data_IF_742642936128
#
_entry.id   IF_742642936128
#
_cell.length_a   1.000
_cell.length_b   1.000
_cell.length_c   1.000
_cell.angle_alpha   90.00
_cell.angle_beta   90.00
_cell.angle_gamma   90.00
#
_symmetry.space_group_name_H-M   'P 1'
#
loop_
_entity.id
_entity.type
_entity.pdbx_description
1 polymer ?
#
# COMPACT_ATOMS: atom_id res chain seq x y z
N UNK A 1 11.12 -2.48 -13.26
CA UNK A 1 11.45 -1.15 -12.45
C UNK A 1 12.50 -0.89 -11.87
N UNK A 2 13.69 0.47 -11.21
CA UNK A 2 14.45 -0.25 -10.13
C UNK A 2 13.56 -0.38 -8.58
N UNK A 3 14.85 -1.11 -7.77
CA UNK A 3 14.89 -0.53 -6.24
C UNK A 3 14.15 0.13 -5.78
N UNK A 4 14.95 1.27 -5.81
CA UNK A 4 15.07 2.73 -5.98
C UNK A 4 13.39 3.11 -6.07
N UNK A 5 12.62 2.90 -7.32
CA UNK A 5 11.28 3.18 -7.52
C UNK A 5 10.03 2.28 -6.30
N UNK A 6 10.50 1.19 -6.32
CA UNK A 6 9.62 0.16 -5.13
C UNK A 6 9.76 1.02 -3.69
N UNK A 7 11.24 1.06 -3.84
CA UNK A 7 10.99 2.09 -2.47
C UNK A 7 10.52 3.02 -1.81
N UNK A 8 10.91 4.40 -3.11
CA UNK A 8 10.13 5.25 -3.17
C UNK A 8 7.98 5.26 -3.12
N UNK A 9 7.73 4.15 -4.21
CA UNK A 9 6.42 4.04 -4.10
C UNK A 9 5.93 3.03 -2.93
N UNK A 10 6.62 2.48 -2.20
CA UNK A 10 6.22 1.39 -0.79
C UNK A 10 6.67 2.81 0.08
N UNK A 11 7.02 3.80 -0.29
CA UNK A 11 7.14 4.56 1.16
C UNK A 11 8.08 4.23 2.23
N UNK A 12 9.41 3.61 1.66
CA UNK A 12 10.22 3.04 2.40
C UNK A 12 11.28 4.49 2.50
N UNK A 13 11.30 5.38 1.50
CA UNK A 13 11.98 6.26 1.26
C UNK A 13 11.07 7.29 0.57
N UNK A 14 11.26 8.73 0.48
CA UNK A 14 10.84 9.96 0.07
C UNK A 14 11.92 10.75 -0.92
N UNK A 15 13.02 10.00 -1.55
CA UNK A 15 13.62 10.26 -2.69
C UNK A 15 13.61 9.63 -3.91
N UNK A 16 13.18 10.58 -4.28
CA UNK A 16 12.93 10.33 -5.87
C UNK A 16 13.84 9.60 -6.57
N UNK A 17 13.60 8.07 -7.62
CA UNK A 17 14.69 8.03 -8.42
C UNK A 17 15.55 8.65 -9.67
N UNK A 18 16.61 8.88 -10.06
CA UNK A 18 17.16 9.66 -11.32
C UNK A 18 16.11 9.19 -12.40
N UNK A 19 16.13 9.83 -13.25
CA UNK A 19 15.89 9.88 -14.51
C UNK A 19 13.88 9.96 -14.38
N UNK A 20 12.95 9.99 -13.42
CA UNK A 20 11.66 10.33 -12.93
C UNK A 20 11.97 11.70 -12.29
N UNK A 21 10.48 12.56 -12.89
CA UNK A 21 9.83 13.34 -12.39
C UNK A 21 9.18 13.59 -10.96
N UNK A 22 9.29 14.68 -10.35
CA UNK A 22 8.74 14.30 -8.64
C UNK A 22 6.57 14.19 -8.71
N UNK A 23 6.77 14.77 -9.54
CA UNK A 23 5.02 15.11 -10.32
C UNK A 23 4.87 13.33 -10.60
N UNK A 24 5.29 12.65 -11.40
CA UNK A 24 4.70 11.45 -11.52
C UNK A 24 4.36 10.89 -11.03
N UNK A 25 5.59 10.83 -9.89
CA UNK A 25 6.15 9.45 -8.90
C UNK A 25 5.18 9.72 -7.56
N UNK A 26 4.70 11.53 -7.25
CA UNK A 26 3.79 11.69 -6.29
C UNK A 26 2.83 11.06 -6.72
N UNK A 27 2.04 11.18 -7.84
CA UNK A 27 1.18 10.76 -8.62
C UNK A 27 0.79 8.95 -8.49
N UNK A 28 1.84 8.30 -8.95
CA UNK A 28 2.63 7.19 -8.94
C UNK A 28 2.17 6.46 -7.48
N UNK A 29 2.90 7.04 -6.52
CA UNK A 29 2.68 6.57 -5.06
C UNK A 29 1.11 6.70 -4.61
N UNK A 30 0.54 8.02 -5.16
CA UNK A 30 -0.66 7.39 -4.56
C UNK A 30 -2.01 6.88 -5.39
N UNK A 31 -1.70 6.24 -6.78
CA UNK A 31 -2.40 5.74 -7.21
C UNK A 31 -2.14 4.27 -6.44
N UNK A 32 -0.78 3.78 -6.05
CA UNK A 32 -0.55 2.45 -5.16
C UNK A 32 -1.36 2.30 -4.01
N UNK A 33 -1.17 3.81 -3.22
CA UNK A 33 -2.24 3.85 -2.32
C UNK A 33 -3.67 3.36 -2.23
N UNK A 34 -4.43 4.11 -3.49
CA UNK A 34 -5.66 4.35 -3.90
C UNK A 34 -6.24 2.60 -3.90
N UNK A 35 -5.37 1.92 -4.86
CA UNK A 35 -5.60 0.77 -4.88
C UNK A 35 -5.87 -0.18 -4.25
N UNK A 36 -4.37 0.09 -3.10
CA UNK A 36 -4.64 -0.89 -2.09
C UNK A 36 -5.90 -0.76 -1.08
N UNK A 37 -6.21 0.78 -0.58
CA UNK A 37 -7.23 1.20 -0.23
C UNK A 37 -8.41 0.71 -0.93
N UNK A 38 -8.84 0.99 -2.05
CA UNK A 38 -9.99 0.49 -2.30
C UNK A 38 -10.02 -1.12 -3.06
N UNK A 39 -9.14 -1.58 -2.80
CA UNK A 39 -9.17 -3.53 -2.53
C UNK A 39 -9.70 -4.02 -1.22
N UNK A 40 -8.87 -3.80 0.00
CA UNK A 40 -8.83 -3.72 1.08
C UNK A 40 -10.39 -3.07 1.26
N UNK A 41 -10.58 -1.87 1.33
CA UNK A 41 -12.28 -2.02 1.34
C UNK A 41 -13.32 -2.43 0.97
N UNK A 42 -13.51 -3.34 -0.57
CA UNK A 42 -14.36 -3.88 -1.00
C UNK A 42 -13.60 -5.65 -0.04
N UNK A 43 -13.05 -5.61 0.03
CA UNK A 43 -12.29 -7.11 0.64
C UNK A 43 -12.80 -7.26 2.22
N UNK A 44 -13.26 -5.98 2.96
CA UNK A 44 -13.20 -5.93 4.30
C UNK A 44 -14.30 -5.02 4.28
N UNK A 45 -15.95 -5.27 4.57
CA UNK A 45 -16.82 -4.26 4.07
C UNK A 45 -16.88 -3.14 5.86
N UNK A 46 -16.69 -2.19 5.42
CA UNK A 46 -16.80 -1.26 7.02
C UNK A 46 -15.68 -1.55 7.93
N UNK A 47 -15.25 -1.86 7.49
CA UNK A 47 -13.67 -1.77 8.41
C UNK A 47 -13.03 -0.25 8.22
N UNK A 48 -13.41 0.43 7.22
CA UNK A 48 -12.65 1.90 6.97
C UNK A 48 -13.34 2.63 8.04
N UNK A 49 -14.75 2.28 8.18
CA UNK A 49 -16.04 3.05 8.74
C UNK A 49 -15.82 3.52 10.33
N UNK A 50 -14.92 1.83 10.33
CA UNK A 50 -15.11 1.30 12.04
C UNK A 50 -13.90 2.35 12.21
N UNK A 51 -12.86 2.31 11.87
CA UNK A 51 -11.36 2.79 11.81
C UNK A 51 -11.20 4.01 11.72
N UNK A 52 -11.99 4.79 10.97
CA UNK A 52 -11.95 6.39 11.27
C UNK A 52 -11.10 6.60 9.74
N UNK A 53 -10.77 7.81 9.22
CA UNK A 53 -10.13 8.00 8.47
C UNK A 53 -8.42 8.40 8.48
N UNK A 54 -7.53 8.61 9.65
CA UNK A 54 -7.11 8.67 10.47
C UNK A 54 -6.05 7.39 10.37
N UNK A 55 -6.73 6.76 10.76
CA UNK A 55 -6.26 5.31 11.09
C UNK A 55 -6.39 4.19 9.56
N UNK A 56 -7.75 4.01 8.98
CA UNK A 56 -7.44 3.61 7.94
C UNK A 56 -6.24 3.92 6.80
N UNK A 57 -5.87 5.33 6.80
CA UNK A 57 -4.94 5.79 5.73
C UNK A 57 -3.50 5.29 6.53
N UNK A 58 -2.99 4.92 7.60
CA UNK A 58 -2.11 4.58 8.47
C UNK A 58 -1.87 2.84 8.26
N UNK A 59 -3.08 2.03 8.42
CA UNK A 59 -3.39 1.11 8.21
C UNK A 59 -2.84 0.76 6.22
N UNK A 60 -3.37 1.20 5.67
CA UNK A 60 -2.95 1.40 4.49
C UNK A 60 -1.61 1.34 3.84
N UNK A 61 -0.92 2.25 4.25
CA UNK A 61 0.44 2.35 4.15
C UNK A 61 1.39 1.47 4.49
N UNK A 62 1.06 1.46 5.93
CA UNK A 62 1.65 0.33 6.78
C UNK A 62 1.42 -1.00 5.85
N UNK A 63 0.10 -1.18 5.12
CA UNK A 63 0.29 -2.67 4.31
C UNK A 63 1.14 -2.21 3.26
N UNK A 64 0.69 -1.20 2.75
CA UNK A 64 2.03 -1.41 1.21
C UNK A 64 3.36 -1.18 1.47
N UNK A 65 3.68 -0.04 2.38
CA UNK A 65 5.20 -0.52 3.15
C UNK A 65 5.69 -1.78 3.32
N UNK A 66 4.95 -2.54 3.86
CA UNK A 66 5.53 -4.01 4.44
C UNK A 66 4.83 -5.31 3.52
N UNK A 67 4.14 -4.66 2.25
CA UNK A 67 3.97 -5.64 1.33
C UNK A 67 5.49 -6.22 0.49
N UNK A 68 5.39 -7.25 0.27
CA UNK A 68 6.13 -7.99 -0.52
C UNK A 68 5.11 -8.88 -1.48
N UNK A 69 4.08 -8.29 -1.95
CA UNK A 69 3.46 -9.24 -2.42
C UNK A 69 3.91 -9.02 -4.10
N UNK A 70 4.09 -10.39 -4.59
CA UNK A 70 4.72 -10.50 -6.29
C UNK A 70 3.56 -11.15 -7.16
N UNK A 71 2.44 -11.56 -6.68
CA UNK A 71 1.64 -12.30 -7.01
C UNK A 71 0.79 -11.46 -7.93
N UNK A 72 0.65 -12.10 -9.17
CA UNK A 72 -0.23 -11.42 -10.37
C UNK A 72 -1.87 -11.40 -10.26
N UNK A 73 -2.31 -12.18 -9.10
CA UNK A 73 -3.86 -12.69 -8.76
C UNK A 73 -4.29 -11.89 -7.46
N UNK A 74 -5.20 -11.43 -8.10
CA UNK A 74 -6.20 -10.10 -6.98
C UNK A 74 -6.42 -11.10 -5.52
N UNK A 75 -6.87 -12.34 -5.90
CA UNK A 75 -7.45 -13.21 -4.80
C UNK A 75 -6.73 -12.97 -3.93
N UNK A 76 -5.13 -12.81 -4.24
CA UNK A 76 -3.60 -13.51 -2.71
C UNK A 76 -4.32 -11.73 -2.23
N UNK A 77 -4.08 -10.61 -2.38
CA UNK A 77 -3.99 -9.84 -1.82
C UNK A 77 -5.15 -9.92 -0.41
N UNK A 78 -6.30 -10.64 -0.49
CA UNK A 78 -6.86 -10.44 0.76
C UNK A 78 -6.08 -11.27 1.86
N UNK A 79 -5.25 -12.35 1.70
CA UNK A 79 -4.19 -13.07 2.21
C UNK A 79 -3.20 -12.51 2.78
N UNK A 80 -2.93 -11.88 1.31
CA UNK A 80 -1.27 -10.80 2.12
C UNK A 80 -1.75 -9.76 3.28
N UNK A 81 -3.02 -9.58 3.26
CA UNK A 81 -3.26 -8.29 4.33
C UNK A 81 -3.67 -8.76 5.33
N UNK A 82 -3.95 -9.94 5.28
CA UNK A 82 -4.73 -10.85 6.60
C UNK A 82 -3.00 -11.34 7.52
N UNK A 83 -1.95 -11.56 6.73
CA UNK A 83 -0.72 -12.20 7.06
C UNK A 83 -0.18 -10.66 7.40
N UNK A 84 -0.39 -9.60 7.17
CA UNK A 84 0.19 -8.03 7.13
C UNK A 84 -0.38 -7.70 8.38
N UNK A 85 -2.13 -7.87 9.19
CA UNK A 85 -2.25 -7.84 10.09
C UNK A 85 -1.86 -8.18 11.20
N UNK A 86 -1.63 -9.87 11.22
CA UNK A 86 -1.45 -11.04 11.96
C UNK A 86 0.27 -10.53 12.51
N UNK A 87 0.81 -9.72 11.23
CA UNK A 87 2.23 -9.43 12.11
C UNK A 87 2.22 -7.96 12.59
N UNK A 88 1.00 -7.85 12.48
CA UNK A 88 1.38 -5.93 12.85
C UNK A 88 0.67 -6.32 14.57
N UNK A 89 -0.14 -6.63 14.43
CA UNK A 89 -0.63 -7.11 16.24
C UNK A 89 0.32 -7.75 17.06
N UNK A 90 1.25 -8.94 16.85
CA UNK A 90 2.01 -9.90 17.14
C UNK A 90 3.29 -8.58 18.11
#
# INVERSE_FOLDING_TARGET
>A
MSAAFYDYVRGLTDRVPPGYSVAGMRVYRYLVYLGASQMVEASFPGLRQGLGEPAWRALIEGFVRQSAWTSHFYGDLQHEFREFLARTTA
#
